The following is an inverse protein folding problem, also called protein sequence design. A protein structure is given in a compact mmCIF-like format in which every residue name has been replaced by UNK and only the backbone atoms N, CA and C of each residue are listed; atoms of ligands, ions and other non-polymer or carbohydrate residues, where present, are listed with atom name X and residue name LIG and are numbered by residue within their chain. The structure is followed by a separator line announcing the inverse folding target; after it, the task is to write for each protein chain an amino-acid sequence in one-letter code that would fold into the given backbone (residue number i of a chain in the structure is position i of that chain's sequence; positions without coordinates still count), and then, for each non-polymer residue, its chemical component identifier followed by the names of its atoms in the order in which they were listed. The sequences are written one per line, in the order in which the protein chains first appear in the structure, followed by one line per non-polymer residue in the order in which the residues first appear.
data_IF_385935045344
#
_entry.id   IF_385935045344
#
_cell.length_a   1.000
_cell.length_b   1.000
_cell.length_c   1.000
_cell.angle_alpha   90.00
_cell.angle_beta   90.00
_cell.angle_gamma   90.00
#
_symmetry.space_group_name_H-M   'P 1'
#
loop_
_entity.id
_entity.type
_entity.pdbx_description
1 polymer ?
#
# COMPACT_ATOMS: atom_id res chain seq x y z
N UNK A 1 10.88 -15.30 2.85
CA UNK A 1 10.94 -16.70 1.70
C UNK A 1 11.66 -17.04 0.72
N UNK A 2 12.16 -18.44 0.68
CA UNK A 2 13.34 -18.67 -0.39
C UNK A 2 12.16 -19.62 -1.47
N UNK A 3 11.70 -18.83 -2.38
CA UNK A 3 10.39 -20.03 -3.13
C UNK A 3 11.57 -20.48 -4.26
N UNK A 4 11.01 -22.13 -4.53
CA UNK A 4 12.01 -22.09 -5.89
C UNK A 4 11.41 -22.00 -7.19
N UNK A 5 12.32 -22.09 -8.45
CA UNK A 5 11.16 -21.97 -9.26
C UNK A 5 10.24 -23.37 -10.14
N UNK A 6 9.53 -22.84 -10.61
CA UNK A 6 8.80 -22.09 -11.45
C UNK A 6 7.60 -21.41 -10.22
N UNK A 7 7.75 -21.20 -9.24
CA UNK A 7 6.53 -20.83 -8.26
C UNK A 7 6.42 -19.78 -8.72
N UNK A 8 5.18 -18.64 -8.51
CA UNK A 8 4.92 -17.50 -8.93
C UNK A 8 5.31 -16.56 -7.68
N UNK A 9 6.05 -15.46 -7.90
CA UNK A 9 6.31 -14.02 -6.83
C UNK A 9 6.01 -13.04 -7.17
N UNK A 10 5.11 -12.74 -7.91
CA UNK A 10 4.41 -11.30 -7.97
C UNK A 10 4.15 -11.16 -7.21
N UNK A 11 4.14 -10.02 -6.53
CA UNK A 11 3.67 -9.35 -5.55
C UNK A 11 4.11 -9.69 -4.29
N UNK A 12 4.94 -10.85 -4.65
CA UNK A 12 5.64 -11.22 -3.31
C UNK A 12 6.16 -9.91 -1.78
N UNK A 13 6.66 -8.69 -2.69
CA UNK A 13 7.28 -7.84 -1.93
C UNK A 13 6.54 -6.85 -1.43
N UNK A 14 5.09 -6.62 -2.34
CA UNK A 14 4.33 -6.26 -1.70
C UNK A 14 2.98 -6.57 -0.65
N UNK A 15 3.03 -7.67 -0.51
CA UNK A 15 1.72 -8.67 0.66
C UNK A 15 3.14 -9.11 1.95
N UNK A 16 3.79 -9.78 1.64
CA UNK A 16 4.40 -10.80 2.27
C UNK A 16 5.27 -10.18 2.84
N UNK A 17 6.25 -9.15 2.32
CA UNK A 17 7.31 -8.29 2.79
C UNK A 17 6.41 -7.76 3.98
N UNK A 18 5.50 -7.01 3.94
CA UNK A 18 4.24 -6.13 4.93
C UNK A 18 4.08 -7.05 6.25
N UNK A 19 3.60 -8.07 6.19
CA UNK A 19 3.69 -9.30 6.70
C UNK A 19 4.34 -9.48 7.66
N UNK A 20 5.54 -9.71 7.09
CA UNK A 20 6.82 -9.92 7.80
C UNK A 20 7.40 -9.21 8.63
N UNK A 21 6.99 -7.51 8.01
CA UNK A 21 7.44 -6.71 9.17
C UNK A 21 6.21 -6.93 10.58
N UNK A 22 4.89 -7.21 10.36
CA UNK A 22 4.21 -6.67 11.22
C UNK A 22 4.31 -7.77 12.29
N UNK A 23 4.72 -9.17 11.60
CA UNK A 23 5.28 -10.36 12.33
C UNK A 23 6.36 -10.12 13.36
N UNK A 24 7.26 -9.17 13.07
CA UNK A 24 8.53 -8.87 13.43
C UNK A 24 8.44 -7.74 14.92
N UNK A 25 7.17 -6.93 14.32
CA UNK A 25 6.80 -5.96 15.41
C UNK A 25 5.78 -6.58 16.40
N UNK A 26 4.74 -7.76 16.26
CA UNK A 26 4.64 -8.48 16.98
C UNK A 26 5.20 -9.58 18.00
N UNK A 27 6.56 -9.99 17.51
CA UNK A 27 7.08 -10.60 18.68
C UNK A 27 7.94 -9.58 18.96
N UNK A 28 8.88 -8.25 18.53
CA UNK A 28 9.09 -7.42 19.56
C UNK A 28 8.31 -6.65 20.57
N UNK A 29 7.11 -6.34 19.94
CA UNK A 29 5.63 -6.05 21.45
C UNK A 29 5.88 -6.59 22.47
N UNK A 30 6.36 -7.99 23.02
CA UNK A 30 6.19 -8.79 23.59
C UNK A 30 7.73 -8.18 24.81
N UNK A 31 8.77 -7.68 24.21
CA UNK A 31 10.10 -7.63 24.90
C UNK A 31 10.25 -6.01 24.71
N UNK A 32 9.56 -5.02 24.02
CA UNK A 32 9.64 -3.70 23.86
C UNK A 32 8.43 -3.16 24.29
N UNK A 33 7.18 -3.00 24.92
CA UNK A 33 5.90 -3.07 25.10
C UNK A 33 5.89 -1.25 24.76
N UNK A 34 6.81 -0.80 25.13
CA UNK A 34 6.72 0.95 25.56
C UNK A 34 7.43 1.15 23.94
N UNK A 35 7.60 1.04 23.27
CA UNK A 35 7.89 1.59 22.21
C UNK A 35 7.38 0.98 20.77
N UNK A 36 7.02 -0.50 20.66
CA UNK A 36 6.43 -1.30 19.82
C UNK A 36 4.93 -1.14 19.28
N UNK A 37 4.88 -0.63 17.75
CA UNK A 37 3.39 -0.13 16.96
C UNK A 37 3.12 -1.34 17.19
N UNK A 38 1.52 -1.27 17.22
CA UNK A 38 1.08 -2.18 16.51
C UNK A 38 0.87 -2.87 14.91
N UNK A 39 0.26 -3.80 14.46
CA UNK A 39 0.36 -3.54 12.94
C UNK A 39 -0.29 -2.69 11.89
N UNK A 40 0.50 -2.54 11.10
CA UNK A 40 0.01 -1.54 9.68
C UNK A 40 -1.31 -1.84 9.57
N UNK A 41 -1.83 -1.02 8.02
CA UNK A 41 -2.38 -1.50 6.91
C UNK A 41 -2.04 -2.81 6.46
N UNK A 42 -0.45 -3.19 6.36
CA UNK A 42 0.46 -4.36 6.08
C UNK A 42 0.08 -5.12 4.74
N UNK A 43 -0.45 -4.33 4.00
CA UNK A 43 -0.45 -4.18 2.53
C UNK A 43 0.17 -2.96 1.70
N UNK A 44 0.87 -2.82 0.45
CA UNK A 44 1.42 -1.63 -0.41
C UNK A 44 -0.34 -0.87 -0.48
N UNK A 45 -0.77 -1.44 -0.91
CA UNK A 45 -2.54 -1.52 -1.58
C UNK A 45 -2.18 -0.93 -3.03
N UNK A 46 -1.54 -2.06 -3.59
CA UNK A 46 -1.60 -2.15 -5.24
C UNK A 46 -2.78 -1.92 -6.06
N UNK A 47 -3.01 -0.72 -6.27
CA UNK A 47 -3.77 -0.46 -7.65
C UNK A 47 -3.18 -0.79 -9.39
N UNK A 48 -4.02 -1.50 -9.53
CA UNK A 48 -3.32 -2.14 -10.97
C UNK A 48 -4.55 -1.82 -11.85
N UNK A 49 -4.38 -1.02 -12.90
CA UNK A 49 -5.54 -1.17 -14.03
C UNK A 49 -5.13 -1.00 -15.19
N UNK A 50 -5.18 -1.65 -16.05
CA UNK A 50 -4.98 -1.81 -17.72
C UNK A 50 -5.97 -2.04 -18.63
N UNK A 51 -5.73 -1.58 -19.71
CA UNK A 51 -6.92 -1.47 -20.83
C UNK A 51 -6.50 -1.16 -22.56
N UNK A 52 -7.47 -0.75 -23.13
CA UNK A 52 -7.35 0.17 -24.15
C UNK A 52 -7.92 1.42 -24.17
N UNK A 53 -6.92 2.66 -24.03
CA UNK A 53 -6.91 4.02 -24.68
C UNK A 53 -7.92 4.25 -26.06
N UNK A 54 -9.00 4.04 -25.87
CA UNK A 54 -10.02 4.36 -27.05
C UNK A 54 -10.12 5.61 -27.87
N UNK A 55 -9.48 6.79 -27.26
CA UNK A 55 -9.81 8.49 -27.54
C UNK A 55 -8.31 8.22 -28.16
N UNK A 56 -6.85 7.53 -27.68
CA UNK A 56 -5.65 7.87 -27.83
C UNK A 56 -5.45 6.46 -28.61
N UNK A 57 -6.41 5.62 -28.91
CA UNK A 57 -6.02 4.48 -29.83
C UNK A 57 -4.40 3.58 -29.54
N UNK A 58 -4.71 3.38 -28.50
CA UNK A 58 -3.21 2.50 -27.31
C UNK A 58 -3.67 1.92 -26.22
N UNK A 59 -3.41 0.59 -25.59
CA UNK A 59 -3.34 -0.01 -24.99
C UNK A 59 -2.42 0.63 -22.98
N UNK A 60 -2.65 0.74 -22.48
CA UNK A 60 -2.37 1.28 -20.86
C UNK A 60 -2.24 0.53 -19.71
N UNK A 61 -1.29 0.74 -18.98
CA UNK A 61 -1.23 0.01 -17.97
C UNK A 61 -0.91 1.31 -16.57
N UNK A 62 -1.88 1.39 -15.62
CA UNK A 62 -1.90 2.41 -14.51
C UNK A 62 -1.42 1.34 -13.34
N UNK A 63 -0.46 1.68 -12.43
CA UNK A 63 0.05 0.98 -11.84
C UNK A 63 0.28 2.16 -10.62
N UNK A 64 -0.37 2.28 -9.39
CA UNK A 64 -0.38 3.17 -7.93
C UNK A 64 -0.12 2.30 -6.85
N UNK A 65 0.21 2.69 -5.64
CA UNK A 65 0.75 2.28 -4.64
C UNK A 65 -0.07 3.07 -3.21
N UNK A 66 -0.99 2.82 -3.23
CA UNK A 66 -1.87 4.00 -2.06
C UNK A 66 -1.68 3.81 -0.21
N UNK A 67 -1.55 5.05 0.27
CA UNK A 67 -1.52 5.05 1.46
C UNK A 67 -2.34 4.38 2.14
N UNK A 68 -2.25 4.16 3.72
CA UNK A 68 -2.87 3.56 4.22
C UNK A 68 -3.28 3.68 6.12
N UNK A 69 -3.32 3.12 6.90
CA UNK A 69 -3.42 3.32 8.49
C UNK A 69 -1.89 2.84 8.88
N UNK A 70 -1.14 3.61 9.55
CA UNK A 70 -0.19 3.00 10.44
C UNK A 70 -0.93 2.22 11.75
N UNK A 71 -0.29 1.44 12.44
CA UNK A 71 -0.32 1.16 13.41
C UNK A 71 -0.27 1.98 14.79
N UNK A 72 -1.37 2.02 15.60
CA UNK A 72 -1.04 2.92 16.95
C UNK A 72 0.13 2.17 17.37
N UNK A 73 0.61 2.96 18.62
CA UNK A 73 1.26 2.45 19.62
C UNK A 73 1.21 3.51 21.17
N UNK A 74 2.68 3.34 22.01
CA UNK A 74 2.57 3.46 23.57
C UNK A 74 2.31 5.27 23.55
N UNK A 75 2.98 5.54 22.55
CA UNK A 75 2.94 7.75 22.32
C UNK A 75 1.08 7.80 21.65
N UNK A 76 0.43 6.93 21.07
CA UNK A 76 -0.83 7.45 20.55
C UNK A 76 -1.24 6.93 19.43
N UNK A 77 -2.38 7.26 19.15
CA UNK A 77 -2.88 6.77 17.48
C UNK A 77 -2.03 6.89 16.27
N UNK A 78 -2.19 5.75 15.54
CA UNK A 78 -1.42 5.42 14.23
C UNK A 78 -1.94 6.77 13.23
N UNK A 79 -1.12 7.00 12.32
CA UNK A 79 -0.84 8.02 11.21
C UNK A 79 -2.44 7.55 10.44
N UNK A 80 -3.22 8.07 9.56
CA UNK A 80 -4.12 7.94 8.38
C UNK A 80 -3.45 8.18 7.20
N UNK A 81 -3.63 7.71 6.26
CA UNK A 81 -3.42 8.15 4.85
C UNK A 81 -2.13 8.21 4.47
N UNK A 82 -0.70 7.17 5.03
CA UNK A 82 0.33 7.30 4.27
C UNK A 82 1.16 6.18 4.37
N UNK A 83 2.05 6.15 3.69
CA UNK A 83 2.76 4.70 3.13
C UNK A 83 3.30 4.01 4.50
N UNK A 84 3.85 3.08 4.91
CA UNK A 84 4.49 2.76 6.08
C UNK A 84 4.93 1.49 5.35
N UNK A 85 6.16 1.12 6.67
CA UNK A 85 6.61 -0.03 6.51
C UNK A 85 7.97 0.24 5.31
N UNK A 86 7.73 -1.05 4.65
CA UNK A 86 8.28 -1.27 3.07
C UNK A 86 7.75 -0.51 1.82
N UNK A 87 6.74 0.72 2.29
CA UNK A 87 6.76 1.66 1.14
C UNK A 87 7.11 3.25 1.50
N UNK A 88 7.37 4.02 0.54
CA UNK A 88 7.83 5.13 0.42
C UNK A 88 7.52 6.25 -0.97
N UNK A 89 6.71 6.13 -1.15
CA UNK A 89 5.89 6.23 -2.73
C UNK A 89 4.93 7.81 -2.16
N UNK A 90 5.11 9.18 -3.00
CA UNK A 90 3.90 10.51 -3.07
C UNK A 90 2.83 9.35 -3.92
N UNK A 91 1.60 9.92 -3.62
CA UNK A 91 0.66 9.41 -4.47
C UNK A 91 0.37 10.66 -5.82
N UNK A 92 -0.10 9.89 -7.06
CA UNK A 92 -0.14 10.74 -8.13
C UNK A 92 -1.25 11.56 -7.88
N UNK A 93 -0.82 12.77 -9.08
CA UNK A 93 -1.94 13.63 -8.60
C UNK A 93 -2.69 13.60 -9.50
N UNK A 94 -4.32 13.78 -9.42
CA UNK A 94 -5.37 13.38 -10.27
C UNK A 94 -5.63 13.83 -11.12
N UNK A 95 -5.28 15.35 -11.27
CA UNK A 95 -4.60 16.07 -12.78
C UNK A 95 -4.12 14.91 -13.27
N UNK A 96 -2.71 14.69 -12.96
CA UNK A 96 -1.96 14.19 -13.99
C UNK A 96 -2.21 12.73 -14.26
N UNK A 97 -2.96 11.90 -13.52
CA UNK A 97 -3.73 10.92 -13.68
C UNK A 97 -4.48 10.92 -15.12
N UNK A 98 -5.52 11.55 -15.25
CA UNK A 98 -6.91 12.07 -15.51
C UNK A 98 -6.24 12.70 -16.89
N UNK A 99 -5.29 13.44 -17.54
CA UNK A 99 -4.61 13.68 -18.11
C UNK A 99 -3.69 12.86 -19.46
N UNK A 100 -3.49 11.77 -18.38
CA UNK A 100 -2.13 10.76 -19.08
C UNK A 100 -3.39 9.42 -19.14
N UNK A 101 -4.31 9.20 -18.84
CA UNK A 101 -5.25 7.37 -18.90
C UNK A 101 -6.43 7.91 -19.09
N UNK A 102 -7.20 6.85 -19.45
CA UNK A 102 -8.64 7.18 -20.12
C UNK A 102 -9.33 6.85 -18.88
N UNK A 103 -8.97 7.40 -17.81
CA UNK A 103 -9.07 7.38 -15.82
C UNK A 103 -10.08 8.79 -15.41
N UNK A 104 -11.34 8.61 -14.22
CA UNK A 104 -11.66 9.66 -13.86
C UNK A 104 -12.15 9.03 -12.84
N UNK A 105 -11.35 10.17 -11.95
CA UNK A 105 -11.07 9.93 -9.90
C UNK A 105 -12.50 10.54 -9.80
N UNK A 106 -13.50 9.52 -9.43
CA UNK A 106 -14.98 10.27 -9.20
C UNK A 106 -14.56 10.79 -7.15
N UNK A 107 -13.82 10.17 -6.82
CA UNK A 107 -13.31 10.36 -5.43
C UNK A 107 -11.75 10.03 -5.08
N UNK A 108 -11.26 10.89 -4.18
CA UNK A 108 -9.86 10.14 -3.48
C UNK A 108 -10.19 11.16 -2.10
N UNK A 109 -9.83 10.50 -1.13
CA UNK A 109 -10.52 11.02 0.33
C UNK A 109 -9.83 9.29 1.63
N UNK A 110 -9.80 9.79 2.51
CA UNK A 110 -9.15 9.32 3.81
C UNK A 110 -10.99 8.52 4.27
N UNK A 111 -10.62 7.27 4.21
CA UNK A 111 -11.95 6.28 4.48
C UNK A 111 -12.00 6.26 5.63
N UNK A 112 -13.05 7.03 6.56
CA UNK A 112 -13.78 7.08 7.89
C UNK A 112 -14.15 5.82 8.36
N UNK A 113 -13.37 5.43 9.87
CA UNK A 113 -13.86 4.15 10.18
C UNK A 113 -13.10 2.90 9.74
N UNK A 114 -12.46 2.96 8.90
CA UNK A 114 -11.22 2.16 8.64
C UNK A 114 -10.49 1.10 9.44
N UNK A 115 -9.91 2.16 10.88
CA UNK A 115 -8.72 1.65 11.60
C UNK A 115 -9.44 0.81 12.49
#
# INVERSE_FOLDING_TARGET
LAPRPPHAVAAGNVETSQRVVDTIWGALARALPDVAPAASQGTMNNLIIGGYDSIRGRPFSYYETIGGGSGGGPLGPGVDGIQVAMTNTRNTPIEALELTYPLLAKRYELRRGSG
#
